data_IF_218989278097
#
_entry.id   IF_218989278097
#
_cell.length_a   1.000
_cell.length_b   1.000
_cell.length_c   1.000
_cell.angle_alpha   90.00
_cell.angle_beta   90.00
_cell.angle_gamma   90.00
#
_symmetry.space_group_name_H-M   'P 1'
#
loop_
_entity.id
_entity.type
_entity.pdbx_description
1 polymer ?
#
# COMPACT_ATOMS: atom_id res chain seq x y z
N UNK A 1 19.17 5.21 -16.53
CA UNK A 1 19.36 5.96 -15.30
C UNK A 1 18.69 7.44 -15.01
N UNK A 2 17.52 7.38 -14.69
CA UNK A 2 17.09 8.88 -14.48
C UNK A 2 18.01 9.14 -13.71
N UNK A 3 18.17 10.70 -13.53
CA UNK A 3 18.86 11.36 -12.23
C UNK A 3 17.80 11.49 -11.27
N UNK A 4 17.86 12.29 -9.86
CA UNK A 4 16.52 12.15 -9.17
C UNK A 4 17.21 14.09 -9.17
N UNK A 5 15.93 14.65 -9.19
CA UNK A 5 15.97 15.73 -8.54
C UNK A 5 15.76 15.71 -7.17
N UNK A 6 16.27 16.19 -6.27
CA UNK A 6 16.20 16.72 -5.23
C UNK A 6 15.12 17.33 -4.80
N UNK A 7 14.25 17.49 -3.91
CA UNK A 7 13.38 18.19 -3.06
C UNK A 7 13.40 18.17 -1.98
N UNK A 8 12.53 19.22 -1.08
CA UNK A 8 13.00 19.19 0.48
C UNK A 8 11.42 19.14 1.34
N UNK A 9 10.30 18.57 0.73
CA UNK A 9 9.01 19.24 0.39
C UNK A 9 8.03 18.06 0.30
N UNK A 10 8.46 17.34 -0.26
CA UNK A 10 7.76 15.49 -0.76
C UNK A 10 7.20 15.12 0.61
N UNK A 11 7.63 14.95 1.79
CA UNK A 11 7.60 14.31 2.99
C UNK A 11 6.52 15.03 3.62
N UNK A 12 6.10 16.58 3.06
CA UNK A 12 4.97 17.21 3.97
C UNK A 12 3.21 16.41 3.06
N UNK A 13 3.14 15.54 2.00
CA UNK A 13 2.21 14.73 1.76
C UNK A 13 1.64 13.91 2.64
N UNK A 14 2.48 13.13 3.12
CA UNK A 14 2.43 12.05 4.20
C UNK A 14 2.38 12.62 5.76
N UNK A 15 2.75 13.81 5.65
CA UNK A 15 2.90 14.24 7.08
C UNK A 15 1.50 14.58 7.20
N UNK A 16 0.92 15.76 6.48
CA UNK A 16 -0.33 16.42 6.65
C UNK A 16 -1.39 15.27 7.29
N UNK A 17 -2.19 14.27 6.53
CA UNK A 17 -2.59 13.89 7.26
C UNK A 17 -2.20 12.93 8.46
N UNK A 18 -1.31 12.54 8.83
CA UNK A 18 0.18 11.62 10.54
C UNK A 18 -0.91 13.16 11.14
N UNK A 19 -0.40 14.41 10.99
CA UNK A 19 -0.92 15.53 11.84
C UNK A 19 -2.32 15.36 12.50
N UNK A 20 -3.39 14.93 12.01
CA UNK A 20 -4.87 15.24 12.35
C UNK A 20 -5.06 13.36 13.05
N UNK A 21 -4.23 12.25 12.63
CA UNK A 21 -4.01 10.96 13.41
C UNK A 21 -3.25 11.16 14.30
N UNK A 22 -2.24 11.44 14.79
CA UNK A 22 -1.69 11.77 15.85
C UNK A 22 -2.34 12.71 16.99
N UNK A 23 -2.76 13.65 16.92
CA UNK A 23 -4.30 14.59 17.21
C UNK A 23 -4.89 13.86 17.76
N UNK A 24 -5.97 13.11 17.12
CA UNK A 24 -6.56 12.51 17.76
C UNK A 24 -6.68 11.36 18.14
N UNK A 25 -5.55 10.26 18.08
CA UNK A 25 -5.01 9.46 18.37
C UNK A 25 -4.54 9.93 20.02
N UNK A 26 -4.16 11.00 20.37
CA UNK A 26 -3.56 11.59 21.20
C UNK A 26 -4.72 11.74 22.34
N UNK A 27 -5.61 12.76 21.97
CA UNK A 27 -6.63 13.20 22.42
C UNK A 27 -7.63 12.06 23.47
N UNK A 28 -8.05 11.62 22.30
CA UNK A 28 -9.02 10.08 22.27
C UNK A 28 -8.40 9.12 23.45
N UNK A 29 -7.33 8.83 23.50
CA UNK A 29 -6.26 7.18 23.97
C UNK A 29 -4.86 8.23 25.24
N UNK A 30 -4.73 9.22 25.09
CA UNK A 30 -3.86 9.74 26.63
C UNK A 30 -4.89 10.32 27.02
N UNK A 31 -5.42 12.01 26.55
CA UNK A 31 -6.29 13.02 26.85
C UNK A 31 -7.66 12.45 27.71
N UNK A 32 -8.35 11.38 26.68
CA UNK A 32 -9.14 10.54 27.42
C UNK A 32 -10.36 12.17 27.38
N UNK A 33 -10.32 13.25 26.10
CA UNK A 33 -11.28 14.28 25.55
C UNK A 33 -11.76 14.06 24.16
N UNK A 34 -12.96 14.50 24.42
CA UNK A 34 -13.52 14.36 23.33
C UNK A 34 -13.23 16.13 22.37
N UNK A 35 -13.23 15.53 21.26
CA UNK A 35 -12.67 17.40 20.26
C UNK A 35 -13.93 17.84 19.83
N UNK A 36 -14.49 18.66 19.69
CA UNK A 36 -15.55 19.45 19.40
C UNK A 36 -15.86 19.07 17.89
N UNK A 37 -16.86 18.34 17.10
CA UNK A 37 -16.96 18.09 15.67
C UNK A 37 -16.41 18.85 14.51
N UNK A 38 -16.76 19.97 14.63
CA UNK A 38 -16.32 20.80 14.12
C UNK A 38 -14.57 20.95 13.90
N UNK A 39 -14.01 20.83 15.04
CA UNK A 39 -12.60 21.23 14.77
C UNK A 39 -11.77 19.45 14.14
N UNK A 40 -12.76 18.44 14.49
CA UNK A 40 -12.42 16.86 13.75
C UNK A 40 -12.58 16.69 12.39
N UNK A 41 -13.49 17.74 12.19
CA UNK A 41 -13.86 17.57 10.58
C UNK A 41 -12.68 18.60 10.32
N UNK A 42 -12.64 19.88 10.16
CA UNK A 42 -11.77 20.68 10.10
C UNK A 42 -10.10 20.13 9.92
N UNK A 43 -9.93 19.78 10.91
CA UNK A 43 -8.27 19.00 11.01
C UNK A 43 -8.46 18.31 10.11
N UNK A 44 -9.04 17.01 9.80
CA UNK A 44 -9.48 15.58 9.51
C UNK A 44 -9.53 16.20 7.89
N UNK A 45 -10.27 16.05 7.42
CA UNK A 45 -11.12 16.99 5.69
C UNK A 45 -9.52 18.09 5.64
N UNK A 46 -8.89 19.38 6.05
CA UNK A 46 -8.56 20.34 6.20
C UNK A 46 -6.57 19.53 5.48
N UNK A 47 -6.31 18.39 6.18
CA UNK A 47 -4.96 17.80 6.02
C UNK A 47 -5.20 17.49 4.86
N UNK A 48 -6.24 16.00 4.63
CA UNK A 48 -6.23 15.69 3.29
C UNK A 48 -6.17 16.50 2.31
N UNK A 49 -6.93 17.78 1.99
CA UNK A 49 -7.31 18.43 1.34
C UNK A 49 -5.46 19.12 1.18
N UNK A 50 -5.35 19.61 2.04
CA UNK A 50 -3.83 20.24 1.97
C UNK A 50 -3.45 19.28 1.19
N UNK A 51 -2.67 18.24 1.59
CA UNK A 51 -2.22 16.88 0.63
C UNK A 51 -2.60 16.85 -0.37
N UNK A 52 -3.65 17.16 -0.43
CA UNK A 52 -3.81 16.68 -2.04
C UNK A 52 -3.60 18.34 -3.11
N UNK A 53 -3.59 19.45 -2.53
CA UNK A 53 -3.33 20.58 -3.30
C UNK A 53 -1.52 20.11 -3.40
N UNK A 54 -0.95 19.99 -2.53
CA UNK A 54 0.25 19.34 -2.59
C UNK A 54 0.88 18.00 -3.80
N UNK A 55 -0.37 17.34 -3.57
CA UNK A 55 -0.13 16.10 -4.52
C UNK A 55 -0.24 16.80 -6.11
N UNK A 56 -1.10 18.33 -6.70
CA UNK A 56 -1.30 18.37 -7.61
C UNK A 56 0.04 19.07 -7.73
N UNK A 57 0.32 19.74 -7.04
CA UNK A 57 1.86 20.78 -7.23
C UNK A 57 3.03 19.94 -7.60
N UNK A 58 3.19 18.51 -6.87
CA UNK A 58 4.02 17.60 -6.99
C UNK A 58 4.06 16.87 -8.60
N UNK A 59 2.40 16.52 -8.86
CA UNK A 59 2.20 16.07 -10.39
C UNK A 59 2.95 17.31 -11.24
N UNK A 60 2.35 18.97 -11.08
CA UNK A 60 2.81 19.75 -12.04
C UNK A 60 4.31 19.52 -11.98
N UNK A 61 4.89 20.06 -11.29
CA UNK A 61 6.41 19.87 -11.35
C UNK A 61 7.29 18.82 -12.04
N UNK A 62 6.35 17.40 -12.18
CA UNK A 62 6.95 16.26 -12.41
C UNK A 62 6.72 16.21 -14.29
N UNK A 63 5.79 16.45 -14.32
CA UNK A 63 4.98 16.69 -15.69
C UNK A 63 6.22 17.64 -16.54
N UNK A 64 6.47 19.22 -15.36
CA UNK A 64 7.42 20.29 -15.94
C UNK A 64 8.79 19.57 -16.66
N UNK A 65 9.12 18.16 -16.04
CA UNK A 65 10.74 18.09 -16.57
C UNK A 65 10.60 17.18 -17.64
N UNK A 66 11.30 16.65 -18.32
CA UNK A 66 11.96 15.88 -19.51
C UNK A 66 11.51 14.49 -19.21
N UNK A 67 11.02 13.48 -19.67
CA UNK A 67 10.19 12.62 -19.51
C UNK A 67 11.33 11.35 -19.36
N UNK A 68 13.09 11.60 -19.67
CA UNK A 68 14.10 11.08 -19.00
C UNK A 68 14.27 11.28 -17.72
N UNK A 69 14.12 12.43 -16.93
CA UNK A 69 14.20 12.89 -15.60
C UNK A 69 12.83 12.80 -14.82
N UNK A 70 12.20 12.67 -15.30
CA UNK A 70 10.86 12.30 -14.13
C UNK A 70 11.20 11.38 -12.50
N UNK A 71 11.51 11.71 -11.96
CA UNK A 71 12.03 11.30 -10.52
C UNK A 71 12.58 12.85 -9.62
N UNK A 72 11.65 13.05 -8.43
CA UNK A 72 11.76 13.81 -7.35
C UNK A 72 11.84 13.16 -6.43
N UNK A 73 13.10 13.02 -5.73
CA UNK A 73 13.29 12.82 -4.21
C UNK A 73 13.66 13.89 -3.28
N UNK A 74 12.94 13.10 -1.98
CA UNK A 74 12.91 13.71 -0.74
C UNK A 74 13.63 13.07 0.22
N UNK A 75 14.91 13.05 0.32
CA UNK A 75 15.95 12.73 2.00
C UNK A 75 15.50 12.88 2.88
N UNK A 76 15.00 12.34 4.16
CA UNK A 76 14.90 13.38 5.27
C UNK A 76 15.69 12.44 5.89
N UNK A 77 15.66 11.54 6.30
CA UNK A 77 16.76 11.55 6.98
C UNK A 77 17.17 9.71 7.19
N UNK A 78 18.58 9.55 7.80
CA UNK A 78 18.83 7.87 8.03
C UNK A 78 18.23 7.13 9.03
N UNK A 79 17.46 6.21 7.95
CA UNK A 79 16.42 5.30 9.06
C UNK A 79 17.81 4.03 9.82
N UNK A 80 18.05 3.88 9.28
CA UNK A 80 18.95 2.12 9.78
C UNK A 80 20.94 2.59 8.86
N UNK A 81 21.30 3.15 9.71
CA UNK A 81 22.89 3.29 9.17
C UNK A 81 23.33 1.84 9.65
N UNK A 82 24.76 1.27 9.31
CA UNK A 82 25.20 0.02 10.26
C UNK A 82 25.92 -0.38 9.26
N UNK A 83 27.21 -0.89 9.29
CA UNK A 83 28.23 -1.00 8.61
C UNK A 83 29.59 -0.42 9.00
N UNK A 84 31.24 -0.96 8.94
CA UNK A 84 32.36 -0.41 8.75
C UNK A 84 32.78 -0.36 6.98
N UNK A 85 33.46 0.38 6.82
CA UNK A 85 34.37 0.19 5.94
C UNK A 85 33.07 0.74 4.54
N UNK A 86 33.38 -0.01 3.51
CA UNK A 86 32.85 0.17 1.84
C UNK A 86 31.51 -0.38 1.83
N UNK A 87 30.80 -1.13 3.39
CA UNK A 87 29.81 -2.32 3.96
C UNK A 87 28.83 -1.48 4.56
N UNK A 88 28.64 -0.13 4.00
CA UNK A 88 27.64 0.72 4.85
C UNK A 88 26.22 0.30 4.07
N UNK A 89 25.55 0.07 5.08
CA UNK A 89 24.09 -0.23 4.49
C UNK A 89 23.27 1.30 5.27
N UNK A 90 22.96 2.22 4.59
CA UNK A 90 21.88 3.23 4.83
C UNK A 90 20.85 2.94 4.13
N UNK A 91 19.18 2.61 4.98
CA UNK A 91 18.19 2.59 5.01
C UNK A 91 17.41 4.06 4.85
N UNK A 92 17.32 4.94 4.06
CA UNK A 92 17.05 6.30 4.60
C UNK A 92 15.58 6.25 4.81
N UNK A 93 14.77 7.00 5.89
CA UNK A 93 13.32 7.59 5.19
C UNK A 93 13.85 8.67 4.28
N UNK A 94 13.44 8.11 2.60
CA UNK A 94 13.28 8.95 1.36
C UNK A 94 12.10 8.38 0.64
N UNK A 95 11.01 9.58 0.79
CA UNK A 95 10.35 9.79 -0.63
C UNK A 95 10.30 10.07 -2.16
N UNK A 96 10.39 9.20 -2.69
CA UNK A 96 10.49 9.21 -4.16
C UNK A 96 9.28 9.20 -5.01
N UNK A 97 8.50 10.09 -6.01
CA UNK A 97 8.19 10.39 -6.62
C UNK A 97 8.11 10.76 -8.31
N UNK A 98 7.80 9.63 -9.03
CA UNK A 98 7.90 8.91 -10.42
C UNK A 98 6.30 9.03 -10.54
N UNK A 99 6.05 8.57 -12.36
CA UNK A 99 4.82 9.07 -13.04
C UNK A 99 3.83 8.28 -12.19
N UNK A 100 4.12 6.38 -11.53
CA UNK A 100 3.45 5.83 -11.09
C UNK A 100 3.26 6.27 -9.96
N UNK A 101 3.80 6.59 -8.75
CA UNK A 101 3.45 7.45 -7.75
C UNK A 101 2.88 8.82 -7.43
N UNK A 102 2.62 9.22 -8.83
CA UNK A 102 2.59 10.47 -9.08
C UNK A 102 0.69 10.27 -9.55
N UNK A 103 0.39 9.41 -9.87
CA UNK A 103 -0.93 8.89 -10.15
C UNK A 103 -1.65 8.48 -9.04
N UNK A 104 -0.78 7.88 -8.45
CA UNK A 104 -1.46 7.11 -7.01
C UNK A 104 -1.57 7.97 -5.77
N UNK A 105 -0.78 9.18 -5.38
CA UNK A 105 -1.03 10.30 -4.59
C UNK A 105 -1.94 10.60 -5.19
N UNK A 106 -2.08 11.23 -6.18
CA UNK A 106 -3.59 11.84 -6.78
C UNK A 106 -4.91 11.42 -6.46
N UNK A 107 -4.75 9.78 -6.59
CA UNK A 107 -5.96 9.33 -6.11
C UNK A 107 -6.14 8.72 -4.86
N UNK A 108 -5.27 8.38 -4.02
CA UNK A 108 -5.42 8.52 -2.79
C UNK A 108 -5.84 9.59 -1.39
N UNK A 109 -5.27 11.08 -2.41
CA UNK A 109 -5.76 12.11 -1.46
C UNK A 109 -6.95 12.88 -2.63
N UNK A 110 -7.25 12.40 -3.62
CA UNK A 110 -8.40 13.36 -3.67
C UNK A 110 -9.79 12.28 -3.71
N UNK A 111 -9.69 10.99 -4.32
CA UNK A 111 -10.24 10.45 -3.27
C UNK A 111 -10.98 10.36 -2.27
N UNK A 112 -9.55 10.19 -1.83
CA UNK A 112 -9.68 10.06 -0.13
C UNK A 112 -10.42 11.40 0.69
N UNK A 113 -9.82 12.65 -0.03
CA UNK A 113 -10.78 13.90 0.72
C UNK A 113 -12.27 13.51 0.06
N UNK A 114 -12.70 13.44 -0.74
CA UNK A 114 -14.17 12.93 -1.10
C UNK A 114 -14.48 12.35 0.02
N UNK A 115 -14.07 10.98 0.19
CA UNK A 115 -14.65 10.15 1.31
C UNK A 115 -14.43 10.98 2.35
N UNK A 116 -13.59 11.75 2.95
CA UNK A 116 -13.26 12.23 4.80
C UNK A 116 -14.76 13.20 4.39
N UNK A 117 -15.06 13.94 3.05
CA UNK A 117 -16.38 14.97 3.41
C UNK A 117 -17.62 13.78 3.15
N UNK A 118 -17.61 13.07 2.50
CA UNK A 118 -18.59 11.82 2.78
C UNK A 118 -18.95 11.47 4.03
N UNK A 119 -17.65 10.85 4.58
CA UNK A 119 -17.79 10.25 5.95
C UNK A 119 -19.01 11.36 7.00
N UNK A 120 -18.43 12.83 7.06
CA UNK A 120 -19.43 13.20 7.87
C UNK A 120 -20.53 13.63 7.90
N UNK A 121 -21.31 13.22 6.83
CA UNK A 121 -22.86 12.87 6.94
C UNK A 121 -23.24 11.43 7.16
N UNK A 122 -22.22 10.59 6.55
CA UNK A 122 -22.54 9.10 6.94
C UNK A 122 -22.50 8.82 8.29
N UNK A 123 -21.66 9.91 9.03
CA UNK A 123 -21.21 9.11 10.47
C UNK A 123 -22.18 10.58 11.70
N UNK A 124 -22.57 11.00 10.48
CA UNK A 124 -23.51 12.07 11.72
C UNK A 124 -24.42 11.39 12.20
N UNK A 125 -25.42 10.34 11.27
CA UNK A 125 -26.25 9.32 11.85
C UNK A 125 -25.83 8.77 13.05
N UNK A 126 -24.73 8.10 12.81
CA UNK A 126 -24.20 7.32 13.96
C UNK A 126 -24.29 7.85 15.89
N UNK A 127 -25.43 7.92 16.40
CA UNK A 127 -25.56 8.95 17.17
C UNK A 127 -24.90 8.54 18.40
N UNK A 128 -24.65 7.09 18.59
CA UNK A 128 -23.61 6.74 19.54
C UNK A 128 -22.54 7.08 20.41
N UNK A 129 -21.69 7.55 19.80
CA UNK A 129 -20.45 8.37 20.72
C UNK A 129 -19.70 9.24 19.62
N UNK A 130 -19.64 10.72 20.24
CA UNK A 130 -18.83 11.89 19.72
C UNK A 130 -17.17 11.25 19.67
N UNK A 131 -16.94 9.88 21.02
CA UNK A 131 -15.41 9.92 20.80
C UNK A 131 -15.36 8.64 19.54
N UNK A 132 -16.06 7.69 19.14
CA UNK A 132 -17.01 7.43 17.86
C UNK A 132 -16.14 8.03 16.59
N UNK A 133 -17.17 8.95 16.42
CA UNK A 133 -16.88 9.83 15.50
C UNK A 133 -15.75 10.33 15.09
N UNK A 134 -14.72 10.81 16.24
CA UNK A 134 -13.11 11.11 16.56
C UNK A 134 -12.05 9.68 16.37
N UNK A 135 -12.99 8.70 16.72
CA UNK A 135 -11.48 7.15 16.61
C UNK A 135 -11.74 7.28 14.52
N UNK A 136 -13.07 7.34 14.53
CA UNK A 136 -13.05 7.03 12.83
C UNK A 136 -12.15 7.49 11.90
N UNK A 137 -12.19 9.55 12.32
CA UNK A 137 -11.69 9.97 11.63
C UNK A 137 -10.08 9.89 11.61
N UNK A 138 -9.82 9.60 13.19
CA UNK A 138 -8.21 8.94 13.63
C UNK A 138 -8.01 7.96 12.52
N UNK A 139 -8.59 7.33 12.15
CA UNK A 139 -8.54 6.13 11.21
C UNK A 139 -8.35 6.17 10.02
N UNK A 140 -9.25 6.91 9.65
CA UNK A 140 -9.30 7.60 8.13
C UNK A 140 -7.81 8.20 7.65
N UNK A 141 -7.41 9.01 8.34
CA UNK A 141 -6.65 10.31 8.05
C UNK A 141 -5.13 9.01 8.61
N UNK A 142 -5.00 8.08 9.66
CA UNK A 142 -3.77 7.19 9.50
C UNK A 142 -4.15 6.46 8.56
N UNK A 143 -4.86 5.86 8.02
CA UNK A 143 -5.26 5.05 6.75
C UNK A 143 -4.20 6.06 5.33
N UNK A 144 -4.95 7.12 5.01
CA UNK A 144 -4.23 7.76 4.23
C UNK A 144 -2.75 7.89 4.45
N UNK A 145 -2.26 8.72 5.44
CA UNK A 145 -1.05 8.54 5.83
C UNK A 145 -0.17 7.26 5.44
N UNK A 146 -0.45 5.62 6.01
CA UNK A 146 0.13 4.58 5.68
C UNK A 146 -0.03 4.94 4.10
N UNK A 147 -0.48 4.63 3.01
CA UNK A 147 -0.87 4.56 1.91
C UNK A 147 -0.13 5.12 1.28
N UNK A 148 0.15 6.90 2.04
CA UNK A 148 0.59 7.95 1.01
C UNK A 148 2.40 7.43 1.38
N UNK A 149 2.65 7.38 2.38
CA UNK A 149 4.07 6.15 2.79
C UNK A 149 4.32 4.75 1.51
N UNK A 150 3.01 4.17 1.63
CA UNK A 150 3.55 3.08 0.41
C UNK A 150 3.80 3.37 -0.44
N UNK A 151 3.07 4.38 -1.52
CA UNK A 151 3.25 4.50 -2.72
C UNK A 151 4.57 5.78 -2.98
N UNK A 152 5.00 6.51 -1.78
CA UNK A 152 5.90 7.12 -2.16
C UNK A 152 7.31 6.66 -1.50
N UNK A 153 7.23 5.67 -1.29
CA UNK A 153 8.78 4.84 -0.49
C UNK A 153 9.51 4.78 -1.59
N UNK A 154 10.77 5.37 -1.45
CA UNK A 154 12.06 4.89 -2.21
C UNK A 154 12.94 3.78 -2.30
N UNK A 155 12.63 3.02 -0.69
CA UNK A 155 13.09 1.93 -0.83
C UNK A 155 12.12 0.66 0.04
N UNK A 156 12.11 -0.73 -0.30
CA UNK A 156 11.91 -2.21 0.02
C UNK A 156 10.87 -1.56 1.71
N UNK A 157 12.28 -1.80 2.59
CA UNK A 157 11.61 -1.41 4.00
C UNK A 157 10.52 -0.17 4.43
N UNK A 158 10.85 1.36 3.74
CA UNK A 158 9.61 2.16 4.22
C UNK A 158 8.43 1.64 3.70
N UNK A 159 8.16 1.21 2.47
CA UNK A 159 7.39 0.76 1.62
C UNK A 159 6.47 -0.61 2.67
N UNK A 160 7.69 -1.43 2.99
CA UNK A 160 7.06 -2.12 4.06
C UNK A 160 5.88 -2.17 5.28
N UNK A 161 6.36 -0.46 5.61
CA UNK A 161 6.12 0.38 6.71
C UNK A 161 4.69 0.64 6.90
N UNK A 162 4.51 1.17 5.67
CA UNK A 162 3.36 1.78 4.39
C UNK A 162 2.05 0.78 4.51
N UNK A 163 2.81 -0.38 4.19
CA UNK A 163 2.24 -1.85 3.65
C UNK A 163 1.95 -2.44 5.00
N UNK A 164 2.28 -2.39 6.45
CA UNK A 164 1.47 -3.44 7.33
C UNK A 164 0.70 -1.61 7.95
N UNK A 165 1.08 -0.80 8.01
CA UNK A 165 -0.08 0.29 8.44
C UNK A 165 -1.28 0.48 7.68
N UNK A 166 -1.44 0.21 6.40
CA UNK A 166 -2.36 -0.24 6.27
C UNK A 166 -3.26 -0.98 6.23
N UNK A 167 -2.50 -1.92 6.37
CA UNK A 167 -3.22 -3.28 6.91
C UNK A 167 -3.47 -3.42 8.66
N UNK A 168 -2.94 -2.52 9.47
CA UNK A 168 -3.52 -1.93 10.59
C UNK A 168 -4.35 -1.72 10.30
N UNK A 169 -4.72 -0.39 10.09
CA UNK A 169 -5.69 0.86 9.65
C UNK A 169 -6.79 -0.15 9.19
N UNK A 170 -7.01 -1.27 8.03
CA UNK A 170 -8.46 -2.06 7.90
C UNK A 170 -8.81 -2.61 8.88
N UNK A 171 -7.99 -3.12 9.42
CA UNK A 171 -8.15 -4.05 10.49
C UNK A 171 -9.07 -3.39 11.77
N UNK A 172 -8.63 -1.81 12.14
CA UNK A 172 -9.19 -0.90 12.84
C UNK A 172 -10.33 -0.45 12.48
N UNK A 173 -10.86 -0.56 10.55
CA UNK A 173 -11.74 0.29 10.25
C UNK A 173 -13.09 -0.67 9.68
N UNK A 174 -12.49 -1.93 9.40
CA UNK A 174 -13.26 -2.89 9.56
C UNK A 174 -14.04 -3.90 10.79
N UNK A 175 -13.23 -4.11 11.47
CA UNK A 175 -13.44 -3.68 12.99
C UNK A 175 -14.44 -2.53 13.66
N UNK A 176 -14.57 -1.41 13.17
CA UNK A 176 -14.74 -0.19 13.49
C UNK A 176 -16.32 -0.59 14.82
N UNK A 177 -17.46 -1.08 14.73
CA UNK A 177 -18.23 -1.32 15.46
C UNK A 177 -17.95 -2.54 15.88
N UNK A 178 -16.97 -2.77 16.80
CA UNK A 178 -15.96 -4.37 17.71
C UNK A 178 -17.05 -4.66 18.45
N UNK A 179 -18.29 -4.01 18.88
CA UNK A 179 -19.17 -4.02 20.18
C UNK A 179 -20.07 -5.73 19.54
N UNK A 180 -20.50 -6.02 17.86
CA UNK A 180 -20.89 -6.81 17.41
C UNK A 180 -19.68 -7.45 16.84
N UNK A 181 -19.89 -8.93 17.08
CA UNK A 181 -19.01 -9.87 16.94
C UNK A 181 -18.39 -10.48 15.87
N UNK A 182 -19.08 -10.55 14.81
CA UNK A 182 -19.38 -10.71 13.59
C UNK A 182 -18.26 -9.19 12.59
N UNK A 183 -18.48 -8.78 12.76
CA UNK A 183 -17.35 -7.13 12.63
C UNK A 183 -16.45 -7.48 13.12
N UNK A 184 -16.04 -7.89 14.52
CA UNK A 184 -14.41 -8.00 15.01
C UNK A 184 -14.35 -9.52 14.59
N UNK A 185 -15.09 -9.97 14.06
CA UNK A 185 -14.17 -11.43 13.45
C UNK A 185 -13.96 -10.90 12.31
N UNK A 186 -14.79 -10.58 11.27
CA UNK A 186 -14.05 -10.21 9.95
C UNK A 186 -13.16 -8.86 9.98
N UNK A 187 -12.78 -7.97 10.50
CA UNK A 187 -11.58 -7.42 10.88
C UNK A 187 -10.72 -8.18 11.23
N UNK A 188 -10.59 -9.13 12.02
CA UNK A 188 -9.90 -10.60 12.33
C UNK A 188 -9.37 -11.03 11.09
N UNK A 189 -10.31 -11.85 10.31
CA UNK A 189 -9.72 -12.39 9.47
C UNK A 189 -9.04 -11.79 8.09
N UNK A 190 -9.54 -10.57 7.96
CA UNK A 190 -8.90 -9.20 6.95
C UNK A 190 -7.75 -8.84 7.78
N UNK A 191 -6.89 -8.82 8.88
CA UNK A 191 -6.01 -8.85 9.45
C UNK A 191 -4.89 -10.08 9.60
N UNK A 192 -5.51 -11.26 9.49
CA UNK A 192 -4.83 -12.88 9.69
C UNK A 192 -4.56 -13.04 8.12
N UNK A 193 -5.36 -12.78 7.50
CA UNK A 193 -5.38 -13.41 5.41
C UNK A 193 -3.72 -12.00 5.01
N UNK A 194 -4.02 -11.22 5.61
CA UNK A 194 -2.98 -10.27 4.95
C UNK A 194 -1.75 -10.47 5.72
N UNK A 195 -1.44 -10.74 6.72
CA UNK A 195 -0.43 -11.54 7.38
C UNK A 195 0.73 -12.49 6.67
N UNK A 196 -0.67 -13.43 6.48
CA UNK A 196 0.22 -14.90 5.69
C UNK A 196 0.64 -14.11 4.25
N UNK A 197 -0.07 -13.19 3.98
CA UNK A 197 0.80 -12.29 3.01
C UNK A 197 2.13 -11.84 3.07
N UNK A 198 2.45 -10.70 4.19
CA UNK A 198 2.86 -10.13 4.48
C UNK A 198 4.50 -10.62 4.90
N UNK A 199 4.31 -11.80 5.49
CA UNK A 199 5.15 -12.89 5.93
C UNK A 199 5.87 -13.54 4.52
N UNK A 200 5.09 -14.05 3.57
CA UNK A 200 5.77 -13.78 2.40
C UNK A 200 6.81 -12.87 1.40
N UNK A 201 6.06 -11.63 1.53
CA UNK A 201 6.81 -10.06 1.57
C UNK A 201 8.22 -9.70 1.77
N UNK A 202 8.21 -10.05 3.43
CA UNK A 202 9.35 -10.27 4.27
C UNK A 202 10.87 -10.58 3.87
N UNK A 203 10.06 -12.27 3.45
CA UNK A 203 10.72 -13.18 2.82
C UNK A 203 11.43 -12.95 0.94
N UNK A 204 10.82 -12.17 0.34
CA UNK A 204 11.55 -11.74 -0.59
C UNK A 204 12.34 -10.78 -0.37
N UNK A 205 12.17 -9.54 0.29
CA UNK A 205 12.74 -8.50 1.26
C UNK A 205 14.09 -8.88 1.40
N UNK A 206 14.32 -10.07 2.38
CA UNK A 206 15.21 -10.54 2.99
C UNK A 206 16.23 -11.53 1.98
N UNK A 207 15.51 -12.21 0.57
CA UNK A 207 16.21 -13.41 0.48
C UNK A 207 16.60 -12.05 -0.64
N UNK A 208 16.59 -10.92 -1.68
CA UNK A 208 16.20 -9.96 -2.63
C UNK A 208 18.02 -8.94 -1.54
N UNK A 209 17.78 -8.64 -0.88
CA UNK A 209 18.94 -8.01 0.11
C UNK A 209 20.07 -8.65 0.27
N UNK A 210 19.71 -10.05 1.23
CA UNK A 210 21.09 -11.21 1.14
C UNK A 210 21.73 -11.37 -0.12
N UNK A 211 20.98 -11.45 -1.07
CA UNK A 211 22.14 -11.71 -2.39
C UNK A 211 22.68 -10.49 -3.03
N UNK A 212 21.63 -8.87 -2.83
CA UNK A 212 22.78 -7.85 -3.45
C UNK A 212 23.98 -7.92 -2.28
N UNK A 213 23.85 -8.16 -0.81
CA UNK A 213 25.06 -7.95 -0.06
C UNK A 213 25.92 -8.91 -0.27
N UNK A 214 25.53 -10.65 -0.71
CA UNK A 214 26.68 -11.24 -0.75
C UNK A 214 27.60 -11.15 -2.53
N UNK A 215 26.45 -10.21 -2.98
CA UNK A 215 27.05 -9.66 -4.58
C UNK A 215 28.25 -8.38 -4.04
N UNK A 216 28.18 -7.90 -2.86
CA UNK A 216 28.73 -6.32 -2.77
C UNK A 216 27.90 -5.62 -2.59
N UNK A 217 26.77 -5.62 -3.30
CA UNK A 217 25.65 -3.97 -2.77
C UNK A 217 24.79 -3.93 -2.40
N UNK A 218 24.87 -4.21 -1.24
CA UNK A 218 23.72 -4.30 0.16
C UNK A 218 22.79 -3.15 0.12
N UNK A 219 21.57 -2.75 -0.63
CA UNK A 219 20.77 -1.80 -0.95
C UNK A 219 19.64 -2.54 -0.51
N UNK A 220 18.52 -1.95 -0.17
CA UNK A 220 17.15 -1.91 0.03
C UNK A 220 16.57 -0.68 -1.11
N UNK A 221 16.80 -0.12 -1.48
CA UNK A 221 16.45 1.26 -2.78
C UNK A 221 16.12 1.00 -3.61
N UNK A 222 14.95 0.91 -4.89
CA UNK A 222 14.26 0.77 -5.88
C UNK A 222 15.64 0.57 -6.71
N UNK A 223 16.02 2.01 -6.80
CA UNK A 223 16.98 2.22 -7.96
C UNK A 223 18.63 2.16 -8.10
N UNK A 224 18.97 1.53 -6.67
CA UNK A 224 19.97 0.62 -6.60
C UNK A 224 19.88 -0.63 -7.17
N UNK A 225 18.55 -0.96 -6.55
CA UNK A 225 18.66 -2.52 -6.62
C UNK A 225 18.20 -2.88 -8.13
N UNK A 226 17.65 -2.27 -9.01
CA UNK A 226 17.31 -1.65 -10.33
C UNK A 226 19.00 -1.72 -11.05
N UNK A 227 19.74 -0.91 -10.87
CA UNK A 227 20.80 -1.10 -11.57
C UNK A 227 21.89 -1.98 -11.14
N UNK A 228 21.57 -2.83 -9.66
CA UNK A 228 22.85 -3.48 -9.67
C UNK A 228 22.10 -5.09 -10.10
N UNK A 229 20.87 -5.14 -10.73
CA UNK A 229 19.85 -6.88 -10.70
C UNK A 229 20.87 -7.65 -11.62
N UNK A 230 21.49 -7.15 -12.40
CA UNK A 230 22.75 -7.80 -13.27
C UNK A 230 23.36 -8.74 -12.49
N UNK A 231 24.19 -8.29 -11.64
CA UNK A 231 24.56 -9.01 -10.72
C UNK A 231 23.85 -10.49 -9.10
N UNK A 232 22.76 -10.52 -10.24
CA UNK A 232 21.77 -11.32 -8.97
C UNK A 232 20.83 -12.24 -10.01
N UNK A 233 20.39 -11.95 -11.54
CA UNK A 233 20.20 -12.54 -12.38
C UNK A 233 20.38 -13.95 -13.06
N UNK A 234 21.87 -14.43 -12.34
CA UNK A 234 21.61 -15.52 -12.65
C UNK A 234 22.10 -16.38 -11.20
N UNK A 235 21.35 -15.79 -10.13
CA UNK A 235 21.69 -16.40 -8.75
C UNK A 235 20.85 -17.61 -8.46
N UNK A 236 21.11 -18.45 -8.14
CA UNK A 236 20.14 -19.62 -7.58
C UNK A 236 20.17 -19.95 -6.60
N UNK A 237 19.04 -20.61 -5.84
CA UNK A 237 18.62 -21.03 -4.44
C UNK A 237 18.13 -22.48 -4.59
N UNK A 238 18.70 -23.02 -3.86
CA UNK A 238 18.52 -24.57 -3.44
C UNK A 238 17.45 -24.93 -2.19
N UNK A 239 15.90 -25.08 -2.61
CA UNK A 239 14.89 -25.23 -2.22
C UNK A 239 14.25 -26.79 -2.06
N UNK A 240 14.53 -27.52 -0.63
CA UNK A 240 14.31 -29.03 -0.81
C UNK A 240 15.17 -29.83 -2.04
N UNK A 241 16.26 -29.25 -1.65
CA UNK A 241 16.94 -30.43 -3.17
C UNK A 241 16.92 -30.28 -4.59
N UNK A 242 15.86 -29.25 -4.74
CA UNK A 242 16.09 -28.34 -6.45
C UNK A 242 16.29 -27.23 -6.19
N UNK A 243 17.43 -26.53 -7.58
CA UNK A 243 17.60 -25.16 -7.96
C UNK A 243 17.05 -24.45 -8.47
N UNK A 244 16.96 -23.38 -7.72
CA UNK A 244 15.50 -22.51 -8.20
C UNK A 244 16.26 -21.10 -9.06
N UNK A 245 15.63 -20.67 -9.68
CA UNK A 245 16.43 -19.03 -9.93
C UNK A 245 16.13 -18.42 -8.98
N UNK A 246 16.99 -17.10 -8.38
CA UNK A 246 16.38 -16.69 -6.81
C UNK A 246 15.51 -15.65 -7.27
N UNK A 247 16.04 -15.01 -8.66
CA UNK A 247 14.52 -13.82 -8.87
C UNK A 247 13.43 -13.93 -8.87
N UNK A 248 12.99 -15.58 -9.74
CA UNK A 248 11.87 -15.99 -9.66
C UNK A 248 10.91 -16.77 -8.68
N UNK A 249 11.90 -16.91 -7.19
CA UNK A 249 11.40 -17.08 -6.29
C UNK A 249 11.63 -16.06 -5.32
N UNK A 250 12.21 -14.44 -5.27
CA UNK A 250 11.87 -13.59 -4.73
C UNK A 250 10.61 -12.65 -5.67
N UNK A 251 10.54 -13.00 -6.56
CA UNK A 251 8.94 -12.37 -7.16
C UNK A 251 8.09 -13.40 -7.52
N UNK A 252 8.31 -14.24 -6.86
CA UNK A 252 6.72 -15.35 -6.13
C UNK A 252 6.46 -14.76 -4.82
N UNK A 253 7.65 -14.66 -4.15
CA UNK A 253 7.44 -14.12 -2.31
C UNK A 253 6.71 -13.03 -2.52
N UNK A 254 7.14 -11.43 -3.41
CA UNK A 254 6.72 -10.82 -3.20
C UNK A 254 5.39 -10.65 -3.97
N UNK A 255 5.21 -11.91 -4.88
CA UNK A 255 3.60 -11.94 -5.40
C UNK A 255 2.59 -12.03 -4.46
N UNK A 256 3.07 -13.56 -3.89
CA UNK A 256 2.43 -13.95 -2.49
C UNK A 256 1.69 -12.97 -1.62
N UNK A 257 2.64 -11.94 -1.13
CA UNK A 257 2.59 -10.60 -0.64
C UNK A 257 1.15 -9.87 -1.40
N UNK A 258 1.56 -9.43 -2.69
CA UNK A 258 0.23 -8.85 -3.14
C UNK A 258 -1.15 -9.61 -3.03
N UNK A 259 -0.94 -10.81 -3.35
CA UNK A 259 -2.27 -11.87 -3.08
C UNK A 259 -2.65 -11.22 -2.02
N UNK A 260 -2.03 -11.15 -0.28
CA UNK A 260 -2.92 -10.85 0.40
C UNK A 260 -3.57 -9.43 0.47
N UNK A 261 -3.06 -8.32 0.00
CA UNK A 261 -3.79 -6.93 -0.26
C UNK A 261 -4.37 -6.97 -0.82
N UNK A 262 -4.10 -7.57 -2.36
CA UNK A 262 -5.19 -7.42 -3.33
C UNK A 262 -6.37 -8.40 -3.40
N UNK A 263 -6.60 -8.93 -2.60
CA UNK A 263 -7.65 -9.86 -2.83
C UNK A 263 -7.27 -11.23 -3.63
N UNK A 264 -6.12 -11.51 -4.26
CA UNK A 264 -5.84 -12.63 -5.41
C UNK A 264 -6.04 -14.29 -4.79
N UNK A 265 -6.48 -15.01 -5.95
CA UNK A 265 -6.29 -16.19 -5.11
C UNK A 265 -5.28 -16.74 -4.27
N UNK A 266 -5.13 -17.54 -3.86
CA UNK A 266 -5.89 -17.73 -2.57
C UNK A 266 -6.74 -17.33 -1.39
N UNK A 267 -5.74 -15.92 -1.29
CA UNK A 267 -5.77 -15.16 -0.10
C UNK A 267 -7.35 -14.13 -0.43
N UNK A 268 -7.97 -14.35 -1.46
CA UNK A 268 -9.36 -13.26 -1.61
C UNK A 268 -10.39 -13.19 -0.42
N UNK A 269 -10.32 -13.97 0.67
CA UNK A 269 -11.65 -14.41 1.38
C UNK A 269 -12.47 -13.27 2.09
N UNK A 270 -11.31 -12.53 2.39
CA UNK A 270 -11.23 -11.39 3.31
C UNK A 270 -11.99 -10.35 2.77
N UNK A 271 -11.83 -10.23 1.94
CA UNK A 271 -12.71 -8.78 1.01
C UNK A 271 -13.91 -8.33 1.03
N UNK A 272 -14.93 -9.70 0.92
CA UNK A 272 -16.57 -9.40 1.07
C UNK A 272 -16.76 -9.38 2.24
N UNK A 273 -16.02 -9.96 2.95
CA UNK A 273 -16.32 -9.72 4.69
C UNK A 273 -15.75 -8.87 5.07
N UNK A 274 -14.95 -7.63 4.26
CA UNK A 274 -14.63 -6.46 4.64
C UNK A 274 -15.63 -5.34 4.59
N UNK A 275 -16.69 -5.66 3.88
CA UNK A 275 -18.10 -5.41 3.95
C UNK A 275 -18.46 -4.95 5.26
N UNK A 276 -18.25 -5.61 6.57
CA UNK A 276 -18.63 -5.17 7.49
C UNK A 276 -18.52 -4.41 8.00
N UNK A 277 -17.70 -3.16 7.17
CA UNK A 277 -17.08 -1.72 7.98
C UNK A 277 -18.06 -0.80 7.12
N UNK A 278 -18.44 -0.03 8.18
CA UNK A 278 -19.01 1.30 7.48
C UNK A 278 -18.43 1.62 5.98
N UNK A 279 -19.68 1.86 5.70
CA UNK A 279 -19.99 2.20 3.70
C UNK A 279 -18.64 3.24 3.43
N UNK A 280 -17.69 4.27 3.90
CA UNK A 280 -16.91 5.07 3.69
C UNK A 280 -15.72 3.76 3.96
N UNK A 281 -15.15 3.31 4.72
CA UNK A 281 -14.50 2.83 4.54
C UNK A 281 -14.16 1.51 3.12
N UNK A 282 -15.38 0.86 3.14
CA UNK A 282 -15.77 0.05 1.64
C UNK A 282 -15.47 0.71 0.76
N UNK A 283 -15.60 2.62 0.57
CA UNK A 283 -15.28 2.97 -0.73
C UNK A 283 -13.73 3.38 -0.52
N UNK A 284 -12.94 3.61 0.94
CA UNK A 284 -11.40 4.26 0.97
C UNK A 284 -10.37 2.61 0.59
N UNK A 285 -10.96 1.31 1.24
CA UNK A 285 -10.67 0.45 0.78
C UNK A 285 -10.55 -0.27 -0.78
N UNK A 286 -11.60 -0.35 -1.27
CA UNK A 286 -11.63 -0.93 -2.71
C UNK A 286 -11.16 0.51 -4.10
N UNK A 287 -11.72 1.79 -3.50
CA UNK A 287 -11.45 2.62 -4.73
C UNK A 287 -9.81 3.26 -5.16
N UNK A 288 -9.04 3.22 -3.83
CA UNK A 288 -8.31 4.51 -3.77
C UNK A 288 -6.79 3.39 -3.40
N UNK A 289 -6.82 2.54 -2.40
CA UNK A 289 -5.52 2.08 -1.55
C UNK A 289 -5.39 0.78 -1.38
N UNK A 290 -6.00 0.37 -0.29
CA UNK A 290 -5.21 -0.65 0.13
C UNK A 290 -5.13 -2.20 -1.18
N UNK A 291 -6.40 -2.41 -1.59
CA UNK A 291 -6.40 -3.17 -2.97
C UNK A 291 -5.68 -3.29 -4.05
N UNK A 292 -5.31 -1.84 -4.38
CA UNK A 292 -4.39 -1.54 -5.00
C UNK A 292 -2.93 -1.60 -4.99
N UNK A 293 -2.45 -1.68 -3.29
CA UNK A 293 -0.71 -1.91 -2.94
C UNK A 293 -0.30 -3.10 -3.45
N UNK A 294 -1.07 -4.09 -3.88
CA UNK A 294 -0.34 -5.25 -4.47
C UNK A 294 -0.08 -4.58 -5.93
N UNK A 295 -0.88 -4.33 -6.90
CA UNK A 295 -0.64 -3.63 -8.03
C UNK A 295 0.45 -3.05 -7.85
N UNK A 296 0.22 -1.95 -7.31
CA UNK A 296 1.26 -0.25 -6.90
C UNK A 296 2.50 -1.65 -6.92
N UNK A 297 2.95 -2.43 -5.99
CA UNK A 297 4.55 -2.82 -5.71
C UNK A 297 4.71 -4.07 -6.69
N UNK A 298 3.59 -4.75 -7.70
CA UNK A 298 4.34 -5.36 -8.63
C UNK A 298 4.80 -4.39 -10.11
N UNK A 299 3.76 -3.42 -10.14
CA UNK A 299 4.38 -2.63 -11.57
C UNK A 299 5.86 -1.40 -11.12
N UNK A 300 6.02 -1.35 -9.71
CA UNK A 300 6.83 -0.54 -9.46
C UNK A 300 8.30 -1.71 -9.21
N UNK A 301 8.12 -3.04 -9.35
CA UNK A 301 9.16 -4.32 -9.24
C UNK A 301 9.19 -4.41 -10.63
N UNK A 302 8.45 -3.88 -11.67
CA UNK A 302 8.34 -4.07 -13.01
C UNK A 302 9.88 -4.84 -13.84
N UNK A 303 11.27 -4.30 -12.88
CA UNK A 303 12.29 -4.64 -13.70
C UNK A 303 12.98 -5.86 -12.88
N UNK A 304 12.21 -6.14 -11.71
CA UNK A 304 12.69 -8.02 -11.46
C UNK A 304 11.23 -8.66 -11.91
N UNK A 305 10.22 -8.45 -12.68
CA UNK A 305 9.14 -9.42 -13.04
C UNK A 305 9.71 -9.52 -14.23
N UNK A 306 10.37 -8.37 -15.33
CA UNK A 306 10.74 -8.49 -16.22
C UNK A 306 12.10 -9.27 -17.14
N UNK A 307 12.66 -10.03 -15.95
CA UNK A 307 13.94 -10.33 -16.03
C UNK A 307 13.39 -12.29 -14.92
N UNK A 308 12.78 -12.47 -14.50
CA UNK A 308 11.58 -13.53 -13.99
C UNK A 308 10.70 -13.94 -14.50
N UNK A 309 10.55 -14.43 -15.55
CA UNK A 309 9.82 -15.07 -16.60
C UNK A 309 8.70 -16.05 -15.87
N UNK A 310 9.00 -17.00 -14.83
CA UNK A 310 8.21 -17.87 -14.04
C UNK A 310 7.53 -17.39 -13.02
N UNK A 311 8.03 -15.90 -12.27
CA UNK A 311 7.32 -15.65 -11.50
C UNK A 311 6.18 -14.49 -12.45
N UNK A 312 6.46 -14.18 -13.22
CA UNK A 312 5.45 -13.28 -13.95
C UNK A 312 4.64 -14.52 -14.56
N UNK A 313 4.50 -15.06 -15.26
CA UNK A 313 3.89 -16.33 -15.76
C UNK A 313 2.59 -16.66 -14.30
N UNK A 314 3.25 -16.98 -12.86
CA UNK A 314 2.27 -17.12 -11.63
C UNK A 314 1.44 -15.51 -11.67
N UNK A 315 2.08 -15.07 -11.86
CA UNK A 315 1.31 -12.93 -11.93
C UNK A 315 -0.02 -13.51 -12.65
N UNK A 316 0.27 -13.17 -13.79
CA UNK A 316 0.16 -13.67 -14.92
C UNK A 316 -1.71 -14.49 -14.98
N UNK A 317 -1.36 -16.06 -14.58
CA UNK A 317 -1.95 -16.92 -14.56
C UNK A 317 -3.07 -16.84 -13.36
N UNK A 318 -2.63 -16.54 -11.56
CA UNK A 318 -3.13 -16.22 -10.81
C UNK A 318 -4.01 -14.60 -10.83
N UNK A 319 -3.86 -13.87 -11.86
CA UNK A 319 -4.56 -12.44 -12.33
C UNK A 319 -5.74 -13.02 -12.93
N UNK A 320 -5.30 -13.99 -13.71
CA UNK A 320 -6.38 -14.30 -15.02
C UNK A 320 -7.70 -15.34 -14.20
N UNK A 321 -7.29 -16.20 -13.42
CA UNK A 321 -8.00 -16.60 -12.72
C UNK A 321 -8.97 -15.80 -11.92
N UNK A 322 -8.40 -15.39 -10.76
CA UNK A 322 -8.83 -14.44 -10.06
C UNK A 322 -10.03 -13.52 -10.57
N UNK A 323 -10.18 -12.77 -11.64
CA UNK A 323 -10.69 -12.15 -12.76
C UNK A 323 -11.85 -12.91 -12.98
N UNK A 324 -11.70 -14.29 -13.66
CA UNK A 324 -12.70 -14.91 -14.01
C UNK A 324 -13.87 -15.93 -12.76
N UNK A 325 -12.95 -16.15 -11.91
CA UNK A 325 -14.06 -16.69 -10.62
C UNK A 325 -14.56 -15.89 -9.56
N UNK A 326 -13.89 -14.35 -9.08
CA UNK A 326 -14.44 -13.88 -8.74
C UNK A 326 -15.84 -12.71 -9.40
N UNK A 327 -15.83 -12.85 -11.02
CA UNK A 327 -16.89 -12.28 -11.47
C UNK A 327 -18.15 -13.15 -11.70
N UNK A 328 -17.61 -14.65 -11.62
CA UNK A 328 -19.00 -15.55 -11.73
C UNK A 328 -19.42 -15.33 -10.13
N UNK A 329 -19.02 -15.72 -8.98
CA UNK A 329 -19.84 -15.33 -7.80
C UNK A 329 -20.69 -14.28 -7.62
N UNK A 330 -19.99 -13.31 -8.35
CA UNK A 330 -20.50 -11.62 -8.21
C UNK A 330 -22.00 -11.52 -9.10
N UNK A 331 -22.03 -12.42 -9.84
CA UNK A 331 -23.30 -12.90 -10.75
C UNK A 331 -24.69 -13.12 -9.71
N UNK A 332 -24.26 -14.22 -8.27
CA UNK A 332 -25.00 -14.65 -8.01
C UNK A 332 -25.21 -13.91 -6.63
N UNK A 333 -24.41 -12.95 -6.33
CA UNK A 333 -24.68 -12.76 -5.35
C UNK A 333 -26.18 -11.62 -5.19
N UNK A 334 -26.86 -11.42 -3.46
CA UNK A 334 -27.58 -10.90 -3.99
C UNK A 334 -27.78 -9.52 -3.09
N UNK A 335 -26.21 -9.24 -2.06
CA UNK A 335 -26.01 -8.17 -1.38
C UNK A 335 -25.18 -7.56 -2.56
N UNK A 336 -25.90 -5.80 -2.71
CA UNK A 336 -24.80 -4.70 -3.53
C UNK A 336 -23.50 -4.58 -3.25
N UNK A 337 -23.28 -4.41 -1.69
CA UNK A 337 -21.55 -4.71 -1.32
C UNK A 337 -20.87 -5.61 -1.51
N UNK A 338 -21.78 -6.97 -1.33
CA UNK A 338 -20.37 -8.03 -1.73
C UNK A 338 -20.76 -8.42 -3.30
N UNK A 339 -21.34 -8.09 -4.18
CA UNK A 339 -21.16 -7.16 -5.23
C UNK A 339 -19.99 -6.80 -5.84
N UNK A 340 -20.04 -5.93 -5.49
CA UNK A 340 -19.32 -4.63 -5.53
C UNK A 340 -17.81 -5.09 -5.21
N UNK A 341 -17.42 -5.71 -4.14
CA UNK A 341 -16.27 -6.21 -3.83
C UNK A 341 -16.24 -7.46 -4.32
N UNK A 342 -16.51 -8.28 -4.89
CA UNK A 342 -16.49 -9.48 -6.30
C UNK A 342 -15.91 -8.55 -7.38
N UNK A 343 -16.55 -7.66 -8.01
CA UNK A 343 -16.07 -6.71 -9.02
C UNK A 343 -14.80 -6.44 -8.68
N UNK A 344 -14.38 -5.63 -7.77
CA UNK A 344 -13.44 -5.66 -7.23
C UNK A 344 -11.98 -6.09 -7.37
N UNK A 345 -11.94 -7.39 -6.67
CA UNK A 345 -11.74 -8.55 -6.69
C UNK A 345 -11.44 -9.04 -8.17
N UNK A 346 -12.40 -9.12 -9.50
CA UNK A 346 -11.97 -8.78 -10.73
C UNK A 346 -11.50 -7.84 -11.61
N UNK A 347 -11.53 -6.89 -11.39
CA UNK A 347 -11.14 -5.84 -11.66
C UNK A 347 -9.25 -6.41 -11.36
N UNK A 348 -9.26 -6.13 -10.02
CA UNK A 348 -7.65 -6.18 -9.22
C UNK A 348 -7.15 -7.54 -10.10
N UNK A 349 -7.41 -8.72 -10.39
CA UNK A 349 -7.25 -9.81 -11.05
C UNK A 349 -6.89 -9.84 -12.85
N UNK A 350 -8.27 -8.48 -13.12
CA UNK A 350 -7.32 -8.32 -15.01
C UNK A 350 -5.89 -7.46 -14.84
N UNK A 351 -5.95 -6.58 -13.62
CA UNK A 351 -4.93 -5.85 -14.06
C UNK A 351 -3.50 -6.57 -13.45
N UNK A 352 -3.56 -7.41 -12.08
CA UNK A 352 -2.39 -8.28 -12.34
C UNK A 352 -2.08 -9.18 -13.48
N UNK A 353 -3.09 -9.79 -14.78
CA UNK A 353 -3.07 -10.52 -15.66
C UNK A 353 -2.15 -9.29 -16.95
N UNK A 354 -2.60 -7.87 -16.65
CA UNK A 354 -2.12 -7.16 -17.39
C UNK A 354 -0.58 -7.40 -16.84
N UNK A 355 -0.59 -6.95 -15.21
CA UNK A 355 1.32 -6.55 -15.20
C UNK A 355 1.85 -8.02 -15.20
N UNK A 356 1.36 -9.07 -15.24
CA UNK A 356 2.22 -10.00 -15.50
C UNK A 356 2.44 -10.71 -16.63
N UNK A 357 1.62 -9.91 -17.57
CA UNK A 357 2.28 -9.84 -19.25
C UNK A 357 3.09 -9.20 -19.91
N UNK A 358 3.66 -8.10 -18.55
CA UNK A 358 4.45 -7.62 -18.85
C UNK A 358 3.64 -5.80 -19.32
N UNK A 359 2.52 -5.12 -18.96
CA UNK A 359 1.75 -4.19 -19.12
C UNK A 359 1.74 -3.59 -18.16
N UNK A 360 2.74 -2.89 -17.43
CA UNK A 360 2.68 -2.22 -16.20
C UNK A 360 2.27 -0.56 -15.89
#
# INVERSE_FOLDING_TARGET
MVTPTAISWLHWIPVLPLIAAVYHGLMIGIVRRSTPRWFVIGLSCGTVFLAFLASCAAFGALIGMPEDQRLLVDDVYTWIGSGVGDQVISANVAFALDPISALMILVVTGVGFLIHVYSIGYMDDDQRDDKGFQRFFCYLNLFTFSMLVLVLADNLPLMFLGWEGVGLCSYLLIGFWYSDSDNAYCGSKAFVVNRIGDFAFLLGLFALFAALSDAGTPTVTFREIEANFDKIVDATVTILGTQYRLVNVVGVCFFIGACGKSAQLPLYVWLPDAMAGPTPVSALIHAATMVTAGVYMVCRMSFLYAVAPEASAVVAWTGGLTAVFAATIAVTQTDIKKVLAYSTVSQLGYMFLAAGCGGY
#
